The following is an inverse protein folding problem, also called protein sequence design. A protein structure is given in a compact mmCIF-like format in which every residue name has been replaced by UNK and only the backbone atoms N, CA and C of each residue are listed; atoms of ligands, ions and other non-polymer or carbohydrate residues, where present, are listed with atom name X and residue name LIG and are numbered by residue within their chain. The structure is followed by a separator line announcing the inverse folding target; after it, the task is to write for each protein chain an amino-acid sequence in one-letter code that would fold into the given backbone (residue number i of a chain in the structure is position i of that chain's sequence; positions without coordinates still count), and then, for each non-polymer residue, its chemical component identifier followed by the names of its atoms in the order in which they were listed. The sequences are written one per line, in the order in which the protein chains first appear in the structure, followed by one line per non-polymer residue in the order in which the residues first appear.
data_IF_791647237385
#
_entry.id   IF_791647237385
#
_cell.length_a   1.000
_cell.length_b   1.000
_cell.length_c   1.000
_cell.angle_alpha   90.00
_cell.angle_beta   90.00
_cell.angle_gamma   90.00
#
_symmetry.space_group_name_H-M   'P 1'
#
loop_
_entity.id
_entity.type
_entity.pdbx_description
1 polymer ?
#
# COMPACT_ATOMS: atom_id res chain seq x y z
N UNK A 1 -17.06 34.01 9.12
CA UNK A 1 -15.88 33.03 8.90
C UNK A 1 -15.19 32.93 9.94
N UNK A 2 -15.47 31.69 10.24
CA UNK A 2 -14.70 31.56 11.60
C UNK A 2 -13.21 31.41 11.36
N UNK A 3 -12.61 32.68 11.80
CA UNK A 3 -10.80 32.49 11.90
C UNK A 3 -10.35 31.09 13.04
N UNK A 4 -9.71 30.50 12.06
CA UNK A 4 -9.09 29.16 13.28
C UNK A 4 -7.76 29.71 13.92
N UNK A 5 -8.23 30.17 14.98
CA UNK A 5 -6.76 30.25 15.74
C UNK A 5 -6.11 29.06 16.22
N UNK A 6 -5.33 28.60 15.50
CA UNK A 6 -4.67 27.31 15.52
C UNK A 6 -2.72 27.99 15.91
N UNK A 7 -3.00 27.41 17.50
CA UNK A 7 -1.64 28.20 17.89
C UNK A 7 -0.48 27.58 17.28
N UNK A 8 0.37 28.33 17.35
CA UNK A 8 1.77 28.63 16.30
C UNK A 8 2.09 26.82 16.40
N UNK A 9 1.99 26.36 17.23
CA UNK A 9 2.46 25.14 17.76
C UNK A 9 1.63 23.86 16.61
N UNK A 10 0.44 24.24 16.82
CA UNK A 10 -0.36 23.31 16.05
C UNK A 10 -0.27 23.57 14.36
N UNK A 11 0.10 24.65 14.21
CA UNK A 11 0.48 24.95 12.44
C UNK A 11 2.38 24.47 12.13
N UNK A 12 2.97 24.34 13.06
CA UNK A 12 4.29 23.46 12.86
C UNK A 12 4.24 21.90 12.89
N UNK A 13 3.07 21.88 13.80
CA UNK A 13 2.87 20.07 13.77
C UNK A 13 2.46 19.93 12.80
N UNK A 14 1.24 20.28 12.13
CA UNK A 14 0.38 20.24 10.83
C UNK A 14 1.40 20.30 9.36
N UNK A 15 1.74 21.11 9.64
CA UNK A 15 3.20 21.28 8.42
C UNK A 15 4.45 20.12 8.64
N UNK A 16 4.70 19.58 10.01
CA UNK A 16 5.55 18.32 9.64
C UNK A 16 4.84 17.23 9.62
N UNK A 17 3.30 17.08 9.49
CA UNK A 17 2.75 16.16 9.39
C UNK A 17 2.58 16.00 7.81
N UNK A 18 2.33 16.92 7.30
CA UNK A 18 1.83 17.74 5.85
C UNK A 18 2.82 16.82 4.72
N UNK A 19 4.40 17.37 5.15
CA UNK A 19 5.99 16.90 4.80
C UNK A 19 5.87 15.26 4.73
N UNK A 20 6.02 15.35 6.11
CA UNK A 20 5.96 13.59 6.19
C UNK A 20 5.15 13.09 5.54
N UNK A 21 3.74 13.15 4.77
CA UNK A 21 2.66 12.62 4.04
C UNK A 21 3.01 12.75 2.89
N UNK A 22 3.42 14.49 2.46
CA UNK A 22 3.94 14.76 0.85
C UNK A 22 5.74 14.15 0.56
N UNK A 23 6.23 13.99 1.52
CA UNK A 23 7.40 13.05 1.26
C UNK A 23 6.98 11.87 0.38
N UNK A 24 5.79 11.23 0.72
CA UNK A 24 5.77 9.69 0.33
C UNK A 24 4.67 9.73 -0.72
N UNK A 25 5.44 9.23 -2.32
CA UNK A 25 4.52 9.31 -3.51
C UNK A 25 3.34 8.18 -3.16
N UNK A 26 2.22 8.99 -2.84
CA UNK A 26 0.69 8.03 -3.42
C UNK A 26 0.83 7.43 -4.98
N UNK A 27 0.65 6.19 -4.49
CA UNK A 27 0.09 5.25 -5.97
C UNK A 27 -0.65 6.00 -6.58
N UNK A 28 -0.17 6.06 -8.11
CA UNK A 28 -0.75 6.72 -9.37
C UNK A 28 -2.05 5.36 -9.59
N UNK A 29 -3.16 5.32 -9.85
CA UNK A 29 -4.46 4.78 -10.15
C UNK A 29 -3.54 3.41 -11.29
N UNK A 30 -2.36 3.69 -12.00
CA UNK A 30 -2.14 2.74 -12.95
C UNK A 30 -0.98 1.92 -12.25
N UNK A 31 -0.34 2.66 -10.91
CA UNK A 31 0.64 1.51 -10.58
C UNK A 31 -0.36 0.50 -9.16
N UNK A 32 -1.70 1.13 -8.48
CA UNK A 32 -2.76 0.62 -7.59
C UNK A 32 -3.17 -0.76 -9.19
N UNK A 33 -3.65 -0.51 -10.16
CA UNK A 33 -4.35 -1.38 -10.93
C UNK A 33 -2.79 -2.51 -11.45
N UNK A 34 -1.83 -1.86 -11.73
CA UNK A 34 -0.55 -2.72 -11.90
C UNK A 34 -0.50 -4.10 -10.65
N UNK A 35 -0.83 -3.40 -9.54
CA UNK A 35 -0.20 -4.06 -8.19
C UNK A 35 -1.30 -5.56 -8.08
N UNK A 36 -2.37 -4.72 -8.25
CA UNK A 36 -3.82 -5.18 -8.11
C UNK A 36 -4.04 -6.91 -9.26
N UNK A 37 -3.52 -6.51 -10.27
CA UNK A 37 -3.30 -7.64 -11.33
C UNK A 37 -1.79 -8.56 -10.73
N UNK A 38 -1.07 -7.98 -10.00
CA UNK A 38 -0.12 -9.29 -9.60
C UNK A 38 -0.09 -9.93 -8.49
N UNK A 39 -1.26 -8.93 -7.37
CA UNK A 39 -2.04 -9.71 -6.46
C UNK A 39 -2.60 -11.13 -6.54
N UNK A 40 -3.56 -10.81 -7.79
CA UNK A 40 -4.47 -11.65 -7.97
C UNK A 40 -3.49 -13.08 -8.61
N UNK A 41 -2.72 -12.61 -9.79
CA UNK A 41 -1.64 -13.63 -10.47
C UNK A 41 -0.91 -14.28 -9.25
N UNK A 42 -1.00 -13.83 -8.12
CA UNK A 42 0.20 -14.40 -6.93
C UNK A 42 -0.41 -15.58 -6.06
N UNK A 43 -1.55 -14.73 -5.90
CA UNK A 43 -2.80 -15.45 -5.15
C UNK A 43 -3.09 -17.18 -6.06
N UNK A 44 -3.21 -17.43 -7.76
CA UNK A 44 -4.05 -17.85 -8.57
C UNK A 44 -2.81 -18.97 -8.09
N UNK A 45 -1.64 -18.55 -8.54
CA UNK A 45 -0.39 -18.93 -8.48
C UNK A 45 -0.36 -19.75 -7.22
N UNK A 46 -0.02 -19.44 -6.09
CA UNK A 46 0.08 -20.29 -4.85
C UNK A 46 -1.45 -21.19 -4.55
N UNK A 47 -2.39 -21.39 -5.05
CA UNK A 47 -3.45 -22.07 -5.28
C UNK A 47 -3.16 -23.27 -6.17
N UNK A 48 -2.58 -22.95 -7.11
CA UNK A 48 -1.99 -23.98 -8.51
C UNK A 48 -1.09 -24.60 -7.48
N UNK A 49 -0.35 -24.15 -6.96
CA UNK A 49 0.95 -25.09 -6.35
C UNK A 49 0.11 -25.98 -5.27
N UNK A 50 -0.49 -25.32 -4.54
CA UNK A 50 -1.01 -26.55 -3.23
C UNK A 50 -2.19 -27.54 -3.89
N UNK A 51 -2.56 -27.03 -5.26
CA UNK A 51 -2.98 -28.51 -5.74
C UNK A 51 -2.40 -29.43 -6.60
N UNK A 52 -1.17 -28.72 -6.59
CA UNK A 52 -0.02 -29.60 -7.87
C UNK A 52 1.57 -29.33 -7.60
N UNK A 53 1.92 -29.21 -6.36
CA UNK A 53 3.34 -28.65 -5.90
C UNK A 53 4.08 -29.28 -6.98
N UNK A 54 4.18 -30.95 -7.37
CA UNK A 54 4.99 -31.46 -8.24
C UNK A 54 5.35 -30.81 -9.92
N UNK A 55 4.11 -30.16 -10.32
CA UNK A 55 3.90 -29.24 -11.48
C UNK A 55 5.95 -28.88 -12.67
N UNK A 56 5.54 -29.26 -13.77
CA UNK A 56 6.90 -28.63 -13.96
C UNK A 56 6.88 -27.30 -14.23
N UNK A 57 5.76 -26.23 -13.97
CA UNK A 57 6.35 -24.89 -14.02
C UNK A 57 6.07 -24.24 -12.86
N UNK A 58 6.24 -25.03 -11.54
CA UNK A 58 5.93 -24.97 -10.05
C UNK A 58 7.51 -23.79 -9.94
N UNK A 59 8.49 -23.80 -10.47
CA UNK A 59 9.56 -22.66 -10.59
C UNK A 59 8.94 -21.24 -10.78
N UNK A 60 8.22 -20.93 -12.04
CA UNK A 60 8.06 -19.98 -12.45
C UNK A 60 6.85 -19.52 -11.48
N UNK A 61 5.41 -20.57 -11.07
CA UNK A 61 4.67 -20.33 -10.04
C UNK A 61 5.51 -19.64 -9.17
N UNK A 62 6.54 -20.36 -8.08
CA UNK A 62 6.98 -19.48 -6.75
C UNK A 62 7.45 -17.91 -6.68
N UNK A 63 7.97 -17.48 -8.33
CA UNK A 63 7.96 -16.46 -8.74
C UNK A 63 7.15 -15.49 -9.11
N UNK A 64 5.72 -15.89 -9.65
CA UNK A 64 4.73 -15.12 -9.46
C UNK A 64 4.06 -14.68 -8.21
N UNK A 65 4.27 -15.72 -7.39
CA UNK A 65 3.98 -15.76 -5.76
C UNK A 65 4.12 -14.36 -5.06
N UNK A 66 5.82 -14.72 -5.37
CA UNK A 66 6.69 -13.76 -5.06
C UNK A 66 6.40 -12.30 -5.22
N UNK A 67 6.29 -12.38 -7.00
CA UNK A 67 5.83 -10.81 -7.07
C UNK A 67 4.25 -10.25 -6.71
N UNK A 68 3.37 -11.32 -6.46
CA UNK A 68 2.29 -10.73 -5.62
C UNK A 68 2.50 -10.40 -4.36
N UNK A 69 3.50 -11.03 -3.58
CA UNK A 69 3.90 -10.61 -1.85
C UNK A 69 3.84 -9.47 -2.30
N UNK A 70 5.41 -9.25 -3.08
CA UNK A 70 5.44 -7.39 -3.30
C UNK A 70 4.99 -6.62 -3.56
N UNK A 71 4.02 -6.86 -4.50
CA UNK A 71 2.94 -5.75 -4.87
C UNK A 71 2.24 -5.50 -4.10
N UNK A 72 1.52 -6.61 -2.85
CA UNK A 72 1.01 -6.54 -1.46
C UNK A 72 1.80 -5.64 -0.42
N UNK A 73 3.04 -5.88 -0.43
CA UNK A 73 3.75 -5.29 0.49
C UNK A 73 3.86 -3.19 0.25
N UNK A 74 3.76 -2.79 -1.54
CA UNK A 74 3.94 -1.54 -1.80
C UNK A 74 2.65 -0.98 -1.94
N UNK A 75 1.24 -2.02 -1.95
CA UNK A 75 0.26 -1.54 -2.32
C UNK A 75 -0.21 -1.05 -0.72
N UNK A 76 0.14 -1.68 0.20
CA UNK A 76 -0.04 -1.36 1.59
C UNK A 76 0.70 -0.48 2.31
N UNK A 77 2.27 -0.51 1.69
CA UNK A 77 3.25 1.17 1.76
C UNK A 77 2.60 2.11 1.54
N UNK A 78 1.95 2.19 0.29
CA UNK A 78 1.42 3.19 -0.16
C UNK A 78 -0.01 3.34 0.22
N UNK A 79 -0.34 3.01 0.93
CA UNK A 79 -2.04 3.08 1.12
C UNK A 79 -2.18 3.38 2.62
N UNK A 80 -1.25 2.39 3.59
CA UNK A 80 -1.16 2.45 5.17
C UNK A 80 -0.92 4.35 5.33
N UNK A 81 -0.36 5.17 5.15
CA UNK A 81 0.34 6.63 4.96
C UNK A 81 -1.50 7.07 5.20
N UNK A 82 -2.37 6.54 4.21
CA UNK A 82 -4.09 7.30 4.74
C UNK A 82 -4.81 6.91 5.79
N UNK A 83 -4.52 6.06 6.75
CA UNK A 83 -5.16 5.28 8.08
C UNK A 83 -4.43 6.42 9.05
N UNK A 84 -3.12 6.79 8.86
CA UNK A 84 -2.50 7.62 9.80
C UNK A 84 -3.42 9.43 10.29
N UNK A 85 -3.95 9.30 9.12
CA UNK A 85 -4.94 10.77 8.64
C UNK A 85 -6.48 10.44 9.34
N UNK A 86 -7.14 9.30 9.70
CA UNK A 86 -8.35 9.14 10.10
C UNK A 86 -8.33 9.03 11.48
N UNK A 87 -6.87 8.10 12.13
CA UNK A 87 -6.81 8.18 13.54
C UNK A 87 -6.18 9.17 14.33
N UNK A 88 -6.27 10.55 13.95
CA UNK A 88 -5.44 11.61 14.07
C UNK A 88 -6.83 12.60 14.47
N UNK A 89 -7.98 12.14 13.97
CA UNK A 89 -9.08 12.86 13.70
C UNK A 89 -10.40 12.52 14.47
N UNK A 90 -10.20 11.64 14.96
CA UNK A 90 -11.41 11.09 15.52
C UNK A 90 -10.77 11.55 17.38
N UNK A 91 -11.88 11.85 18.01
CA UNK A 91 -11.42 12.46 19.66
C UNK A 91 -11.26 11.21 20.66
#
# INVERSE_FOLDING_TARGET
MADLDCEPADVTALVAYLRDIGQHELLTLEEVSEHSYWIEAGLLAAEQLSGDPGRPDAGDLRRIVTLGRDSWHRMIEGNLRLRKFIEVQQP
#
